data_IF_824648688867
#
_entry.id   IF_824648688867
#
_cell.length_a   1.000
_cell.length_b   1.000
_cell.length_c   1.000
_cell.angle_alpha   90.00
_cell.angle_beta   90.00
_cell.angle_gamma   90.00
#
_symmetry.space_group_name_H-M   'P 1'
#
loop_
_entity.id
_entity.type
_entity.pdbx_description
1 polymer ?
#
# COMPACT_ATOMS: atom_id res chain seq x y z
N UNK A 1 29.58 -7.92 -21.12
CA UNK A 1 28.56 -9.32 -21.45
C UNK A 1 28.17 -10.07 -20.24
N UNK A 2 27.14 -10.38 -19.62
CA UNK A 2 25.92 -10.71 -19.75
C UNK A 2 25.07 -10.30 -18.57
N UNK A 3 23.98 -9.77 -19.45
CA UNK A 3 23.05 -8.93 -18.44
C UNK A 3 22.25 -10.28 -17.58
N UNK A 4 21.97 -10.10 -16.23
CA UNK A 4 20.92 -11.31 -15.68
C UNK A 4 19.47 -10.29 -15.35
N UNK A 5 18.53 -11.00 -16.21
CA UNK A 5 17.45 -10.06 -16.43
C UNK A 5 16.53 -10.86 -14.98
N UNK A 6 16.32 -10.15 -14.05
CA UNK A 6 15.13 -10.53 -13.26
C UNK A 6 13.63 -10.24 -13.96
N UNK A 7 13.15 -11.42 -13.59
CA UNK A 7 11.30 -10.84 -14.35
C UNK A 7 11.01 -11.02 -12.68
N UNK A 8 10.74 -9.70 -13.03
CA UNK A 8 9.63 -9.18 -11.41
C UNK A 8 8.38 -9.60 -12.01
N UNK A 9 7.60 -10.07 -11.87
CA UNK A 9 5.70 -11.26 -11.99
C UNK A 9 5.10 -10.47 -10.69
N UNK A 10 4.40 -8.99 -10.73
CA UNK A 10 3.59 -8.96 -10.36
C UNK A 10 2.03 -8.84 -10.53
N UNK A 11 1.85 -10.26 -9.45
CA UNK A 11 0.59 -10.90 -9.49
C UNK A 11 -0.51 -9.80 -8.87
N UNK A 12 -0.82 -9.45 -8.96
CA UNK A 12 -2.03 -7.86 -8.55
C UNK A 12 -3.02 -9.25 -7.65
N UNK A 13 -3.10 -8.97 -6.21
CA UNK A 13 -3.69 -10.21 -5.61
C UNK A 13 -4.80 -9.65 -5.12
N UNK A 14 -6.02 -8.88 -5.94
CA UNK A 14 -7.49 -8.52 -5.97
C UNK A 14 -8.23 -9.49 -6.31
N UNK A 15 -8.04 -9.95 -7.34
CA UNK A 15 -8.69 -11.18 -7.53
C UNK A 15 -8.54 -12.66 -6.85
N UNK A 16 -8.90 -12.96 -5.72
CA UNK A 16 -9.60 -14.55 -5.31
C UNK A 16 -10.79 -14.51 -4.09
N UNK A 17 -11.21 -13.58 -3.66
CA UNK A 17 -11.97 -13.86 -2.16
C UNK A 17 -13.62 -13.98 -3.11
N UNK A 18 -13.70 -14.19 -4.26
CA UNK A 18 -15.19 -14.63 -4.96
C UNK A 18 -15.38 -16.16 -4.77
N UNK A 19 -14.44 -16.36 -4.41
CA UNK A 19 -14.28 -18.07 -4.27
C UNK A 19 -15.10 -19.12 -3.30
N UNK A 20 -15.16 -17.90 -1.77
CA UNK A 20 -16.10 -18.05 -0.58
C UNK A 20 -17.39 -17.19 -0.41
N UNK A 21 -18.40 -17.23 -0.91
CA UNK A 21 -19.66 -16.75 -0.61
C UNK A 21 -19.93 -17.52 0.59
N UNK A 22 -20.47 -16.28 1.57
CA UNK A 22 -21.34 -16.65 2.83
C UNK A 22 -22.01 -14.83 2.26
N UNK A 23 -22.95 -14.55 2.68
CA UNK A 23 -23.89 -13.38 2.11
C UNK A 23 -23.59 -12.44 3.10
N UNK A 24 -22.82 -11.56 2.80
CA UNK A 24 -22.94 -10.15 3.07
C UNK A 24 -23.42 -9.31 2.03
N UNK A 25 -24.43 -8.17 2.42
CA UNK A 25 -25.14 -7.65 1.71
C UNK A 25 -24.51 -6.19 1.03
N UNK A 26 -24.50 -5.91 -0.23
CA UNK A 26 -23.67 -5.09 -0.51
C UNK A 26 -24.50 -3.53 -0.58
N UNK A 27 -24.86 -2.98 0.91
CA UNK A 27 -25.53 -1.98 1.18
C UNK A 27 -24.46 -0.99 1.04
N UNK A 28 -24.66 0.25 0.22
CA UNK A 28 -23.91 1.32 0.03
C UNK A 28 -22.87 1.86 -0.80
N UNK A 29 -23.16 1.35 -2.44
CA UNK A 29 -22.34 1.94 -3.31
C UNK A 29 -23.50 2.18 -4.52
N UNK A 30 -24.66 3.43 -3.83
CA UNK A 30 -25.14 4.01 -4.64
C UNK A 30 -24.52 5.23 -5.34
N UNK A 31 -23.90 4.26 -6.61
CA UNK A 31 -23.60 5.76 -7.84
C UNK A 31 -24.34 6.26 -8.38
N UNK A 32 -24.97 7.43 -8.07
CA UNK A 32 -26.02 8.22 -9.14
C UNK A 32 -25.86 8.20 -10.16
N UNK A 33 -26.32 7.17 -10.97
CA UNK A 33 -26.20 7.45 -13.21
C UNK A 33 -27.47 8.31 -13.16
N UNK A 34 -26.91 9.69 -12.99
CA UNK A 34 -27.82 10.36 -13.77
C UNK A 34 -27.03 11.68 -15.05
N UNK A 35 -27.75 11.11 -16.11
CA UNK A 35 -28.23 11.69 -17.45
C UNK A 35 -27.19 13.33 -17.57
N UNK A 36 -26.24 13.19 -18.55
CA UNK A 36 -25.29 14.13 -18.76
C UNK A 36 -26.54 15.80 -19.77
N UNK A 37 -26.19 16.58 -19.42
CA UNK A 37 -26.60 17.42 -20.30
C UNK A 37 -26.49 19.05 -19.78
N UNK A 38 -24.81 19.62 -20.17
CA UNK A 38 -25.00 21.24 -20.09
C UNK A 38 -24.25 22.01 -18.44
N UNK A 39 -23.28 22.58 -18.57
CA UNK A 39 -23.07 23.47 -18.90
C UNK A 39 -21.08 23.88 -19.03
N UNK A 40 -21.12 24.36 -20.37
CA UNK A 40 -19.85 25.43 -20.42
C UNK A 40 -20.27 26.68 -19.64
N UNK A 41 -18.91 27.12 -19.41
CA UNK A 41 -19.05 29.16 -18.91
C UNK A 41 -19.98 29.79 -17.99
N UNK A 42 -19.34 30.04 -17.35
CA UNK A 42 -19.16 31.93 -17.24
C UNK A 42 -18.40 32.44 -16.14
N UNK A 43 -17.09 33.19 -16.54
CA UNK A 43 -16.79 34.06 -15.65
C UNK A 43 -17.65 34.76 -14.92
N UNK A 44 -16.72 35.53 -13.87
CA UNK A 44 -17.39 37.12 -13.16
C UNK A 44 -18.25 37.34 -12.51
N UNK A 45 -17.47 37.97 -11.19
CA UNK A 45 -18.00 39.01 -10.42
C UNK A 45 -18.85 38.98 -9.07
N UNK A 46 -19.19 39.48 -8.27
CA UNK A 46 -18.87 40.79 -7.56
C UNK A 46 -19.47 40.97 -5.88
N UNK A 47 -18.82 41.42 -4.92
CA UNK A 47 -19.60 42.64 -4.21
C UNK A 47 -19.53 41.82 -2.61
N UNK A 48 -18.78 42.18 -1.70
CA UNK A 48 -18.50 43.46 -0.93
C UNK A 48 -20.04 43.20 0.41
N UNK A 49 -19.30 43.44 1.46
CA UNK A 49 -20.05 43.78 2.88
C UNK A 49 -19.26 43.38 4.54
N UNK A 50 -18.44 44.21 4.71
CA UNK A 50 -18.56 45.57 5.14
C UNK A 50 -18.96 45.18 6.87
N UNK A 51 -17.57 45.77 7.65
CA UNK A 51 -17.47 46.33 9.08
C UNK A 51 -18.12 46.24 10.22
N UNK A 52 -17.53 45.78 11.30
CA UNK A 52 -17.68 46.79 12.44
C UNK A 52 -17.26 46.35 13.42
N UNK A 53 -15.97 46.85 14.33
CA UNK A 53 -15.21 47.15 15.53
C UNK A 53 -16.19 47.62 16.15
N UNK A 54 -16.51 47.77 17.75
CA UNK A 54 -15.36 49.10 18.28
C UNK A 54 -15.44 48.68 20.31
N UNK A 55 -13.77 48.99 20.01
CA UNK A 55 -13.36 49.61 21.69
C UNK A 55 -13.43 48.92 23.21
N UNK A 56 -12.23 48.92 23.26
CA UNK A 56 -11.91 49.90 24.61
C UNK A 56 -10.34 49.70 25.49
N UNK A 57 -9.19 50.60 24.84
CA UNK A 57 -9.02 51.55 25.69
C UNK A 57 -8.38 51.59 27.27
N UNK A 58 -6.84 51.84 27.28
CA UNK A 58 -6.13 52.36 27.98
C UNK A 58 -4.43 53.03 27.50
N UNK A 59 -4.26 53.71 27.39
CA UNK A 59 -3.58 55.10 27.70
C UNK A 59 -2.14 54.82 28.53
N UNK A 60 -0.84 55.27 27.97
CA UNK A 60 0.05 56.53 27.82
C UNK A 60 0.85 56.43 28.08
N UNK A 61 1.68 56.99 26.71
CA UNK A 61 2.56 57.81 26.54
C UNK A 61 3.53 58.58 27.39
N UNK A 62 4.72 59.11 27.19
CA UNK A 62 5.75 59.66 25.74
C UNK A 62 6.85 59.32 25.87
N UNK A 63 7.45 60.16 24.01
CA UNK A 63 8.36 60.92 23.63
C UNK A 63 9.49 60.49 24.19
N UNK A 64 10.48 60.42 22.87
CA UNK A 64 11.59 61.39 22.44
C UNK A 64 11.85 61.34 20.66
N UNK A 65 11.75 62.00 20.02
CA UNK A 65 12.57 61.91 18.83
C UNK A 65 13.62 63.05 18.71
N UNK A 66 14.96 62.27 18.28
CA UNK A 66 15.63 63.16 18.14
C UNK A 66 16.44 62.54 16.20
N UNK A 67 16.20 63.17 15.27
CA UNK A 67 17.07 63.14 14.13
C UNK A 67 18.76 63.33 14.07
N UNK A 68 19.05 62.82 13.59
CA UNK A 68 20.44 63.27 13.15
C UNK A 68 21.30 62.34 12.15
N UNK A 69 21.67 62.99 11.13
CA UNK A 69 22.28 62.09 9.86
C UNK A 69 23.60 61.48 10.29
N UNK A 70 23.97 60.42 9.42
CA UNK A 70 25.13 60.30 8.81
C UNK A 70 26.26 59.33 8.91
N UNK A 71 26.59 58.47 7.74
CA UNK A 71 28.05 58.19 7.64
C UNK A 71 28.47 56.74 8.29
N UNK A 72 28.74 55.66 7.73
CA UNK A 72 29.07 54.40 7.48
C UNK A 72 30.36 54.30 8.60
N UNK A 73 30.35 53.16 9.50
CA UNK A 73 31.03 51.58 10.01
C UNK A 73 30.44 50.77 9.64
N UNK A 74 31.17 49.65 9.22
CA UNK A 74 30.65 47.91 8.78
C UNK A 74 30.37 47.77 10.30
N UNK A 75 29.33 47.41 11.18
CA UNK A 75 29.39 46.33 12.46
C UNK A 75 28.86 44.74 11.78
N UNK A 76 30.28 44.26 11.86
CA UNK A 76 30.28 42.72 11.99
C UNK A 76 29.02 42.03 12.96
N UNK A 77 27.97 41.42 11.84
CA UNK A 77 27.48 40.80 12.38
C UNK A 77 27.41 39.35 13.64
N UNK A 78 28.19 40.13 14.54
CA UNK A 78 28.23 38.89 15.70
C UNK A 78 26.79 38.67 16.53
N UNK A 79 26.07 37.79 15.71
CA UNK A 79 25.01 37.09 16.68
C UNK A 79 25.25 35.83 17.07
N UNK A 80 25.31 36.63 18.74
CA UNK A 80 26.32 35.75 19.78
C UNK A 80 25.55 34.61 19.75
N UNK A 81 26.50 33.20 19.89
CA UNK A 81 26.22 31.88 19.35
C UNK A 81 26.18 30.96 20.68
N UNK A 82 24.57 30.98 20.44
CA UNK A 82 23.62 30.52 21.64
C UNK A 82 23.96 29.32 22.11
N UNK A 83 24.25 28.67 23.22
CA UNK A 83 24.77 27.25 23.38
C UNK A 83 23.42 26.57 23.06
N UNK A 84 23.41 25.14 22.73
CA UNK A 84 21.85 24.63 22.45
C UNK A 84 22.53 23.03 22.66
N UNK A 85 23.49 22.87 23.26
CA UNK A 85 23.35 21.28 24.55
C UNK A 85 24.98 21.11 24.85
N UNK A 86 25.13 20.90 25.96
CA UNK A 86 26.36 19.80 26.26
C UNK A 86 27.49 20.64 26.06
N UNK A 87 27.48 22.38 26.47
CA UNK A 87 28.35 23.24 26.15
C UNK A 87 29.37 23.15 24.82
N UNK A 88 28.55 23.09 23.87
CA UNK A 88 29.01 23.19 22.33
C UNK A 88 27.94 24.74 21.81
N UNK A 89 29.25 25.32 21.03
CA UNK A 89 28.04 26.29 20.43
C UNK A 89 27.61 25.45 19.32
N UNK A 90 26.54 26.33 18.33
CA UNK A 90 25.58 26.12 17.30
C UNK A 90 26.95 25.64 16.41
N UNK A 91 27.87 26.92 16.29
CA UNK A 91 28.43 26.40 15.20
C UNK A 91 29.48 24.87 15.40
N UNK A 92 30.14 24.72 16.24
CA UNK A 92 30.84 23.67 16.92
C UNK A 92 29.91 22.37 17.11
N UNK A 93 29.04 22.46 16.77
CA UNK A 93 27.89 21.18 16.73
C UNK A 93 27.41 20.98 15.18
N UNK A 94 27.36 22.00 14.13
CA UNK A 94 27.80 22.43 12.89
C UNK A 94 28.29 21.57 11.97
N UNK A 95 29.80 21.84 12.92
CA UNK A 95 31.00 21.03 12.10
C UNK A 95 31.16 19.83 12.73
N UNK A 96 30.85 19.77 14.02
CA UNK A 96 30.74 17.98 14.17
C UNK A 96 29.57 17.17 12.89
N UNK A 97 28.56 17.87 13.01
CA UNK A 97 27.43 17.67 11.69
C UNK A 97 28.35 17.39 10.59
N UNK A 98 28.84 18.13 9.90
CA UNK A 98 29.20 18.13 8.73
C UNK A 98 30.37 16.98 8.53
N UNK A 99 31.24 16.47 9.78
CA UNK A 99 32.81 15.83 9.90
C UNK A 99 32.00 14.02 9.94
N UNK A 100 30.88 14.20 11.08
CA UNK A 100 30.42 12.82 11.16
C UNK A 100 29.28 12.60 9.59
N UNK A 101 29.11 13.36 8.64
CA UNK A 101 28.10 13.17 7.53
C UNK A 101 29.36 12.95 6.36
N UNK A 102 30.74 13.50 6.70
CA UNK A 102 31.80 12.86 5.48
C UNK A 102 32.52 12.01 5.99
N UNK A 103 32.81 11.64 6.90
CA UNK A 103 34.16 10.82 7.63
C UNK A 103 33.35 9.48 8.29
N UNK A 104 32.97 9.70 9.17
CA UNK A 104 31.78 8.35 9.68
C UNK A 104 30.73 7.59 9.52
N UNK A 105 29.44 8.71 8.77
CA UNK A 105 28.53 8.06 7.94
C UNK A 105 28.33 8.66 6.90
N UNK A 106 29.19 8.53 5.76
CA UNK A 106 29.07 9.11 4.24
C UNK A 106 27.62 8.70 3.45
N UNK A 107 27.19 7.79 3.91
CA UNK A 107 25.80 7.31 3.23
C UNK A 107 24.85 8.25 3.42
N UNK A 108 23.88 8.22 2.60
CA UNK A 108 22.97 9.30 2.85
C UNK A 108 21.67 8.89 3.07
N UNK A 109 21.72 7.38 3.24
CA UNK A 109 20.27 6.67 3.98
C UNK A 109 20.34 7.20 5.46
N UNK A 110 21.71 6.90 6.20
CA UNK A 110 21.97 7.35 7.45
C UNK A 110 21.44 8.75 7.96
N UNK A 111 21.72 9.51 7.24
CA UNK A 111 21.40 11.30 7.83
C UNK A 111 20.01 11.23 7.87
N UNK A 112 19.02 10.87 7.19
CA UNK A 112 17.38 10.80 7.90
C UNK A 112 17.19 10.66 9.63
N UNK A 113 17.94 9.83 10.15
CA UNK A 113 18.58 9.66 11.67
C UNK A 113 18.44 11.14 12.61
N UNK A 114 19.17 11.37 11.52
CA UNK A 114 19.65 12.59 12.40
C UNK A 114 19.22 14.14 11.88
N UNK A 115 18.09 13.81 10.92
CA UNK A 115 17.33 14.80 10.39
C UNK A 115 16.23 14.83 10.85
N UNK A 116 15.90 13.61 11.32
CA UNK A 116 14.18 13.17 11.57
C UNK A 116 13.30 14.33 12.96
N UNK A 117 14.42 14.94 13.71
CA UNK A 117 13.96 15.98 15.00
C UNK A 117 13.96 17.24 13.81
N UNK A 118 12.55 17.31 13.25
CA UNK A 118 12.28 18.72 12.21
C UNK A 118 12.29 20.23 13.21
N UNK A 119 12.02 20.32 14.70
CA UNK A 119 12.05 21.40 15.18
C UNK A 119 12.75 21.41 15.62
N UNK A 120 13.82 20.99 15.98
CA UNK A 120 15.71 20.86 15.79
C UNK A 120 16.30 21.33 15.09
N UNK A 121 16.10 20.62 13.65
CA UNK A 121 17.17 21.09 12.80
C UNK A 121 16.21 22.41 11.71
N UNK A 122 15.49 22.72 12.07
CA UNK A 122 14.91 24.43 11.50
C UNK A 122 15.56 25.44 12.30
N UNK A 123 16.03 25.10 13.66
CA UNK A 123 16.88 26.08 14.00
C UNK A 123 18.38 26.06 14.07
N UNK A 124 19.18 25.35 13.22
CA UNK A 124 20.23 24.85 13.03
C UNK A 124 20.49 24.81 11.39
N UNK A 125 19.79 24.29 10.63
CA UNK A 125 19.91 23.72 9.46
C UNK A 125 20.46 25.04 8.60
N UNK A 126 20.03 26.37 8.81
CA UNK A 126 20.83 27.08 7.84
C UNK A 126 22.19 27.23 8.58
N UNK A 127 22.76 27.36 9.56
CA UNK A 127 23.69 27.38 10.09
C UNK A 127 24.47 26.37 10.02
N UNK A 128 24.34 24.82 9.62
CA UNK A 128 24.95 24.03 8.51
C UNK A 128 25.06 24.46 7.22
N UNK A 129 24.05 24.71 6.49
CA UNK A 129 24.96 25.07 5.32
C UNK A 129 25.85 26.24 4.76
N UNK A 130 25.57 27.29 5.85
CA UNK A 130 26.36 28.57 5.70
C UNK A 130 27.70 27.71 6.45
N UNK A 131 27.91 26.98 6.98
CA UNK A 131 29.17 26.25 7.27
C UNK A 131 29.89 25.37 6.22
N UNK A 132 29.15 24.81 5.67
CA UNK A 132 29.59 23.66 4.22
C UNK A 132 30.29 24.92 3.49
N UNK A 133 29.59 26.07 3.01
CA UNK A 133 30.31 26.80 2.31
C UNK A 133 31.22 27.75 2.76
N UNK A 134 31.19 28.05 3.68
CA UNK A 134 32.44 28.90 4.44
C UNK A 134 34.06 27.92 4.23
N UNK A 135 33.74 26.72 4.76
CA UNK A 135 34.53 25.41 4.70
C UNK A 135 34.98 25.34 3.56
N UNK A 136 34.12 25.03 2.30
CA UNK A 136 34.57 24.82 0.47
C UNK A 136 35.21 26.07 0.42
N UNK A 137 35.24 27.42 0.80
CA UNK A 137 35.84 28.91 0.20
C UNK A 137 37.03 28.77 1.25
N UNK A 138 37.44 28.61 2.56
CA UNK A 138 38.60 28.18 2.79
C UNK A 138 39.41 27.21 2.66
N UNK A 139 38.88 25.95 2.07
CA UNK A 139 39.90 24.91 1.19
C UNK A 139 40.33 25.28 0.19
N UNK A 140 41.67 25.07 0.01
CA UNK A 140 42.67 25.27 -0.94
C UNK A 140 42.20 23.91 -2.16
N UNK A 141 42.24 22.85 -1.05
CA UNK A 141 42.01 21.41 -2.02
C UNK A 141 40.68 21.14 -2.47
N UNK A 142 40.35 21.16 -4.32
CA UNK A 142 39.66 21.52 -5.24
C UNK A 142 38.77 20.03 -5.14
N UNK A 143 39.54 18.81 -4.32
CA UNK A 143 38.61 17.63 -4.45
C UNK A 143 37.89 17.91 -2.87
N UNK A 144 38.19 18.31 -1.72
CA UNK A 144 37.64 18.71 -0.80
C UNK A 144 36.38 19.21 -1.28
N UNK A 145 36.54 20.50 -1.77
CA UNK A 145 35.83 21.69 -1.70
C UNK A 145 34.82 21.13 -2.51
N UNK A 146 35.05 20.07 -3.54
CA UNK A 146 33.90 19.45 -4.25
C UNK A 146 32.76 18.43 -3.57
N UNK A 147 33.75 18.00 -2.54
CA UNK A 147 32.91 17.03 -1.48
C UNK A 147 32.51 18.05 -0.54
N UNK A 148 32.26 19.24 -0.14
CA UNK A 148 31.32 20.09 1.04
C UNK A 148 30.54 20.33 0.35
N UNK A 149 30.33 21.06 -1.07
CA UNK A 149 29.35 21.35 -1.71
C UNK A 149 28.63 20.20 -2.21
N UNK A 150 29.34 19.12 -2.77
CA UNK A 150 28.27 18.14 -2.84
C UNK A 150 27.16 17.47 -1.27
N UNK A 151 28.05 16.97 -0.45
CA UNK A 151 27.04 17.18 1.07
C UNK A 151 26.23 17.80 1.37
N UNK A 152 26.62 19.66 0.81
CA UNK A 152 25.35 20.55 1.29
C UNK A 152 24.34 20.14 0.45
N UNK A 153 24.48 19.98 -1.08
CA UNK A 153 23.08 19.91 -2.04
C UNK A 153 22.57 18.50 -1.38
N UNK A 154 22.76 16.89 -1.13
CA UNK A 154 22.56 16.06 -0.95
C UNK A 154 21.71 15.87 0.39
N UNK A 155 22.22 16.65 1.90
CA UNK A 155 21.77 17.02 2.96
C UNK A 155 20.74 17.94 2.69
N UNK A 156 20.63 19.07 1.76
CA UNK A 156 19.26 19.52 1.52
C UNK A 156 18.28 18.93 0.39
N UNK A 157 19.09 18.35 -0.45
CA UNK A 157 17.76 17.22 -0.74
C UNK A 157 16.66 16.16 -0.01
N UNK A 158 17.40 15.54 0.99
CA UNK A 158 16.92 15.20 1.74
C UNK A 158 15.89 15.37 2.95
N UNK A 159 16.65 16.84 3.48
CA UNK A 159 15.54 17.99 3.99
C UNK A 159 14.44 18.42 3.65
N UNK A 160 14.47 18.62 2.21
CA UNK A 160 13.39 19.22 1.61
C UNK A 160 12.24 18.19 1.41
N UNK A 161 13.33 16.79 1.27
CA UNK A 161 12.05 15.68 1.09
C UNK A 161 11.40 15.09 2.91
N UNK A 162 11.95 15.45 3.44
CA UNK A 162 11.59 15.57 5.26
C UNK A 162 10.80 16.21 5.34
N UNK A 163 10.80 18.02 4.63
CA UNK A 163 9.96 18.62 5.02
C UNK A 163 8.29 18.40 4.05
N UNK A 164 8.90 18.00 3.20
CA UNK A 164 7.47 17.44 2.37
C UNK A 164 6.47 16.12 3.16
N UNK A 165 7.64 15.56 3.46
CA UNK A 165 6.56 14.28 4.28
C UNK A 165 6.10 14.88 5.58
N UNK A 166 6.46 15.27 6.47
CA UNK A 166 6.53 16.01 7.51
C UNK A 166 5.03 16.80 7.52
N UNK A 167 4.75 17.65 6.25
CA UNK A 167 4.15 18.46 6.22
C UNK A 167 2.78 17.62 5.79
N UNK A 168 2.75 16.27 4.94
CA UNK A 168 1.67 15.74 4.55
C UNK A 168 1.46 15.05 5.72
N UNK A 169 2.29 14.24 6.83
CA UNK A 169 1.80 13.96 8.03
C UNK A 169 0.88 14.83 8.46
N UNK A 170 1.45 15.68 9.09
CA UNK A 170 0.57 17.08 9.65
C UNK A 170 -1.03 17.32 9.05
N UNK A 171 -0.90 17.50 7.28
CA UNK A 171 -2.14 17.67 6.72
C UNK A 171 -3.10 16.05 7.16
N UNK A 172 -2.30 14.86 7.51
CA UNK A 172 -3.23 13.99 7.39
C UNK A 172 -3.59 13.77 9.07
N UNK A 173 -2.47 14.24 10.26
CA UNK A 173 -3.10 14.25 11.33
C UNK A 173 -3.76 15.26 11.55
N UNK A 174 -4.17 16.63 10.83
CA UNK A 174 -5.25 17.68 11.23
C UNK A 174 -6.42 17.16 10.92
N UNK A 175 -6.07 16.63 9.74
CA UNK A 175 -7.84 15.49 8.95
C UNK A 175 -7.97 14.12 8.87
N UNK A 176 -8.05 13.65 10.04
CA UNK A 176 -8.29 12.33 10.15
C UNK A 176 -9.35 11.17 9.39
N UNK A 177 -10.19 11.83 8.99
CA UNK A 177 -11.89 11.69 8.68
C UNK A 177 -11.32 11.93 6.72
N UNK A 178 -10.66 12.95 6.28
CA UNK A 178 -10.31 12.79 4.67
C UNK A 178 -9.17 12.60 3.85
N UNK A 179 -8.75 11.25 5.15
CA UNK A 179 -7.69 10.70 4.28
C UNK A 179 -8.10 10.45 2.63
N UNK A 180 -8.59 9.79 2.23
CA UNK A 180 -9.10 10.05 0.75
C UNK A 180 -9.19 10.81 -0.18
N UNK A 181 -9.43 12.18 0.35
CA UNK A 181 -9.58 13.07 -0.24
C UNK A 181 -8.14 13.74 -0.20
N UNK A 182 -7.01 13.57 1.00
CA UNK A 182 -5.23 14.01 0.86
C UNK A 182 -4.86 12.98 -0.24
N UNK A 183 -5.41 11.44 -0.40
CA UNK A 183 -4.70 11.24 -0.79
C UNK A 183 -5.27 11.54 -2.33
N UNK A 184 -6.33 11.85 -2.97
CA UNK A 184 -6.63 12.31 -4.12
C UNK A 184 -6.30 13.30 -4.70
N UNK A 185 -5.84 14.34 -3.47
CA UNK A 185 -5.09 15.71 -4.09
C UNK A 185 -3.54 15.94 -3.90
N UNK A 186 -3.14 14.67 -3.20
CA UNK A 186 -1.10 14.35 -3.34
C UNK A 186 -1.11 13.04 -3.71
N UNK A 187 -1.35 12.77 -4.34
CA UNK A 187 -1.09 10.92 -4.84
C UNK A 187 0.31 10.76 -5.01
N UNK A 188 0.99 11.50 -5.77
CA UNK A 188 2.41 11.79 -6.28
C UNK A 188 3.07 11.99 -4.77
N UNK A 189 2.56 12.05 -3.62
CA UNK A 189 3.90 12.44 -2.39
C UNK A 189 3.57 11.13 -1.22
N UNK A 190 2.71 10.14 -1.75
CA UNK A 190 2.59 9.29 -1.59
C UNK A 190 2.93 8.38 -1.72
N UNK A 191 4.42 8.11 -1.84
CA UNK A 191 5.51 6.90 -2.32
C UNK A 191 6.23 6.25 -1.29
N UNK A 192 7.54 5.41 -1.75
CA UNK A 192 7.72 4.19 -0.86
C UNK A 192 9.22 5.35 0.22
N UNK A 193 9.54 6.72 -0.33
CA UNK A 193 10.10 7.15 0.81
C UNK A 193 9.25 7.88 1.86
N UNK A 194 8.00 8.76 1.28
CA UNK A 194 7.06 8.35 2.26
C UNK A 194 6.54 7.01 3.77
N UNK A 195 6.56 6.47 3.00
CA UNK A 195 6.07 4.88 3.98
C UNK A 195 7.59 5.16 4.67
N UNK A 196 8.56 4.95 4.59
CA UNK A 196 10.05 4.83 5.06
C UNK A 196 10.49 6.14 5.92
N UNK A 197 9.73 6.92 5.80
CA UNK A 197 10.01 7.86 6.83
C UNK A 197 8.82 7.80 7.89
N UNK A 198 7.66 7.15 7.67
CA UNK A 198 6.71 6.84 8.46
C UNK A 198 7.72 5.85 9.60
N UNK A 199 7.83 4.54 9.05
CA UNK A 199 8.98 4.02 9.95
C UNK A 199 9.75 4.45 10.54
N UNK A 200 11.12 5.07 9.64
CA UNK A 200 11.74 5.98 10.67
C UNK A 200 11.61 7.00 11.91
N UNK A 201 9.90 7.73 11.63
CA UNK A 201 9.38 8.05 12.86
C UNK A 201 9.08 7.04 14.28
N UNK A 202 8.29 5.91 13.51
CA UNK A 202 8.26 4.86 14.55
C UNK A 202 9.25 4.33 15.00
N UNK A 203 10.52 4.49 14.93
CA UNK A 203 11.49 3.80 14.99
C UNK A 203 12.20 4.79 15.73
N UNK A 204 12.16 5.88 16.19
CA UNK A 204 12.93 6.95 16.79
C UNK A 204 11.75 7.09 18.00
N UNK A 205 10.21 7.15 18.16
CA UNK A 205 9.18 7.07 19.22
C UNK A 205 9.94 6.19 20.45
N UNK A 206 10.20 6.48 21.52
CA UNK A 206 10.25 5.37 22.32
C UNK A 206 8.96 4.54 22.79
N UNK A 207 7.66 5.38 23.32
CA UNK A 207 6.38 5.07 23.49
C UNK A 207 5.94 3.90 22.54
N UNK A 208 5.62 2.57 23.08
CA UNK A 208 4.93 1.62 22.56
C UNK A 208 3.44 1.56 21.61
N UNK A 209 2.77 2.97 22.40
CA UNK A 209 1.46 3.45 21.81
C UNK A 209 1.88 4.45 20.89
N UNK A 210 3.30 5.30 20.67
CA UNK A 210 3.18 6.54 19.46
C UNK A 210 3.65 5.34 18.10
N UNK A 211 4.34 4.46 18.50
CA UNK A 211 5.02 3.22 17.36
C UNK A 211 3.44 2.42 16.71
N UNK A 212 2.67 1.92 17.85
CA UNK A 212 1.54 1.58 17.27
C UNK A 212 0.59 2.54 16.18
N UNK A 213 0.40 3.59 16.70
CA UNK A 213 -0.28 4.89 16.17
C UNK A 213 0.21 4.78 14.39
N UNK A 214 1.74 5.02 14.73
CA UNK A 214 2.40 4.91 13.14
C UNK A 214 1.89 3.89 12.27
N UNK A 215 2.41 2.47 13.20
CA UNK A 215 1.98 1.39 12.11
C UNK A 215 0.48 1.34 11.60
N UNK A 216 -0.56 1.81 12.41
CA UNK A 216 -2.01 1.75 11.90
C UNK A 216 -2.29 3.06 11.00
N UNK A 217 -1.54 4.08 10.91
CA UNK A 217 -1.66 5.50 10.32
C UNK A 217 -0.74 4.83 8.84
N UNK A 218 -0.06 3.95 8.77
CA UNK A 218 0.99 3.56 7.51
C UNK A 218 0.04 2.36 6.83
N UNK A 219 -0.51 1.80 7.96
CA UNK A 219 -1.95 0.71 7.04
C UNK A 219 -3.11 1.54 6.28
N UNK A 220 -3.58 2.32 7.51
CA UNK A 220 -4.41 3.21 6.45
C UNK A 220 -4.47 3.80 5.20
N UNK A 221 -2.84 4.61 5.15
CA UNK A 221 -2.79 5.29 4.21
C UNK A 221 -2.22 4.70 2.71
N UNK A 222 -1.93 3.15 3.36
CA UNK A 222 -1.44 2.17 2.33
C UNK A 222 -2.64 1.35 1.28
N UNK A 223 -3.37 1.43 2.41
CA UNK A 223 -5.14 0.82 1.87
C UNK A 223 -5.69 2.11 1.17
N UNK A 224 -5.64 3.18 1.58
CA UNK A 224 -6.36 4.50 0.75
C UNK A 224 -5.71 4.78 -0.72
N UNK A 225 -4.42 4.47 -0.52
CA UNK A 225 -3.45 4.89 -1.55
C UNK A 225 -3.89 3.55 -2.61
N UNK A 226 -4.21 2.13 -1.99
CA UNK A 226 -4.26 1.04 -3.23
C UNK A 226 -5.99 1.80 -3.82
N UNK A 227 -6.58 1.88 -3.01
CA UNK A 227 -8.26 1.85 -3.03
C UNK A 227 -7.89 2.73 -4.20
N UNK A 228 -7.17 3.81 -4.27
CA UNK A 228 -7.65 4.99 -5.21
C UNK A 228 -6.54 4.43 -6.55
N UNK A 229 -5.70 4.07 -6.56
CA UNK A 229 -4.82 3.45 -7.56
C UNK A 229 -5.78 2.37 -8.28
N UNK A 230 -6.47 1.44 -7.54
CA UNK A 230 -7.56 0.51 -7.82
C UNK A 230 -8.47 1.04 -8.76
N UNK A 231 -8.99 2.24 -8.13
CA UNK A 231 -10.23 2.32 -8.80
C UNK A 231 -9.72 3.71 -10.47
N UNK A 232 -8.60 4.07 -9.76
CA UNK A 232 -8.04 4.77 -11.62
C UNK A 232 -7.99 3.89 -12.56
N UNK A 233 -7.16 2.49 -12.43
CA UNK A 233 -7.15 1.52 -13.30
C UNK A 233 -8.60 0.73 -13.36
N UNK A 234 -9.41 0.61 -12.84
CA UNK A 234 -10.73 0.22 -13.12
C UNK A 234 -11.07 1.24 -14.62
N UNK A 235 -11.25 2.50 -13.75
CA UNK A 235 -12.09 4.00 -14.45
C UNK A 235 -11.02 3.83 -16.21
N UNK A 236 -9.74 3.29 -16.46
CA UNK A 236 -8.84 3.34 -17.08
C UNK A 236 -9.41 1.67 -17.95
N UNK A 237 -10.01 1.47 -17.67
CA UNK A 237 -10.14 0.02 -18.40
C UNK A 237 -11.69 -0.30 -18.75
N UNK A 238 -12.46 0.89 -17.60
CA UNK A 238 -13.88 0.38 -18.00
C UNK A 238 -14.45 0.82 -19.43
N UNK A 239 -13.76 1.54 -20.40
CA UNK A 239 -14.63 1.45 -22.00
C UNK A 239 -14.58 0.15 -22.94
N UNK A 240 -13.23 -0.31 -22.15
CA UNK A 240 -12.87 -1.58 -23.02
C UNK A 240 -13.71 -2.77 -22.39
N UNK A 241 -14.08 -2.95 -21.13
CA UNK A 241 -14.90 -3.59 -21.00
C UNK A 241 -16.49 -3.57 -20.81
N UNK A 242 -16.95 -2.31 -21.03
CA UNK A 242 -17.89 -2.17 -21.18
C UNK A 242 -18.11 -2.65 -22.88
N UNK A 243 -16.99 -2.10 -24.22
CA UNK A 243 -17.27 -2.35 -24.87
C UNK A 243 -17.08 -4.83 -25.06
N UNK A 244 -16.31 -4.86 -24.51
CA UNK A 244 -16.79 -6.39 -24.86
C UNK A 244 -18.05 -6.96 -24.30
N UNK A 245 -18.73 -6.29 -22.76
CA UNK A 245 -19.50 -6.39 -22.31
C UNK A 245 -20.78 -6.14 -23.12
N UNK A 246 -20.86 -5.40 -24.24
CA UNK A 246 -21.39 -4.96 -25.58
C UNK A 246 -21.28 -6.06 -25.98
N UNK A 247 -20.77 -6.64 -26.66
CA UNK A 247 -20.34 -7.48 -27.65
C UNK A 247 -21.13 -8.99 -27.07
N UNK A 248 -20.70 -9.01 -26.38
CA UNK A 248 -21.38 -10.75 -25.13
C UNK A 248 -22.65 -10.15 -25.53
N UNK A 249 -23.47 -9.08 -25.21
CA UNK A 249 -25.02 -8.80 -25.04
C UNK A 249 -25.24 -9.14 -26.98
N UNK A 250 -24.82 -8.19 -27.54
CA UNK A 250 -25.13 -8.94 -29.08
C UNK A 250 -24.99 -10.27 -29.82
N UNK A 251 -24.92 -10.57 -28.66
CA UNK A 251 -24.35 -12.56 -29.36
C UNK A 251 -25.69 -12.83 -30.14
N UNK A 252 -25.80 -13.78 -30.80
CA UNK A 252 -26.98 -13.97 -31.34
C UNK A 252 -28.00 -14.90 -30.63
N UNK A 253 -27.28 -15.81 -29.49
CA UNK A 253 -28.16 -16.65 -28.57
C UNK A 253 -27.18 -16.52 -27.18
N UNK A 254 -28.01 -16.71 -26.39
CA UNK A 254 -27.86 -17.18 -24.80
C UNK A 254 -26.49 -18.02 -24.39
N UNK A 255 -26.63 -18.92 -25.62
CA UNK A 255 -25.34 -20.32 -25.40
C UNK A 255 -24.21 -19.40 -26.18
N UNK A 256 -24.25 -18.59 -27.28
CA UNK A 256 -22.99 -17.84 -27.77
C UNK A 256 -22.77 -17.41 -26.93
N UNK A 257 -23.45 -16.25 -25.96
CA UNK A 257 -22.58 -15.28 -25.38
C UNK A 257 -22.00 -15.64 -23.97
N UNK A 258 -22.63 -16.87 -23.40
CA UNK A 258 -21.74 -17.94 -22.40
C UNK A 258 -20.65 -18.54 -23.01
N UNK A 259 -20.51 -19.18 -24.10
CA UNK A 259 -19.21 -19.62 -24.73
C UNK A 259 -18.40 -18.59 -25.14
N UNK A 260 -18.88 -16.72 -25.40
CA UNK A 260 -18.00 -16.11 -25.65
C UNK A 260 -17.09 -15.07 -23.76
N UNK A 261 -18.17 -15.84 -23.21
CA UNK A 261 -17.78 -15.59 -21.87
C UNK A 261 -16.20 -16.68 -21.44
N UNK A 262 -16.67 -17.60 -21.83
CA UNK A 262 -15.82 -18.97 -21.70
C UNK A 262 -14.64 -18.64 -22.88
N UNK A 263 -14.88 -18.51 -23.97
CA UNK A 263 -13.33 -17.90 -24.69
C UNK A 263 -12.71 -16.73 -23.98
N UNK A 264 -13.08 -15.62 -23.86
CA UNK A 264 -12.48 -13.99 -22.73
C UNK A 264 -11.61 -15.15 -21.77
N UNK A 265 -12.45 -15.71 -20.77
CA UNK A 265 -11.15 -16.32 -20.22
C UNK A 265 -10.32 -17.04 -20.29
N UNK A 266 -10.38 -18.10 -21.57
CA UNK A 266 -8.95 -18.79 -21.70
C UNK A 266 -7.87 -17.67 -22.56
N UNK A 267 -8.50 -16.40 -22.99
CA UNK A 267 -7.51 -15.72 -23.50
C UNK A 267 -7.20 -14.57 -22.47
N UNK A 268 -7.43 -14.89 -21.04
CA UNK A 268 -7.22 -13.56 -19.35
C UNK A 268 -7.81 -12.48 -20.19
N UNK A 269 -8.70 -12.77 -20.78
CA UNK A 269 -9.94 -11.12 -21.10
C UNK A 269 -10.66 -10.75 -20.19
N UNK A 270 -10.72 -12.25 -19.40
CA UNK A 270 -12.13 -12.17 -18.56
C UNK A 270 -11.44 -11.12 -17.52
N UNK A 271 -11.23 -10.04 -17.26
CA UNK A 271 -10.41 -8.72 -16.37
C UNK A 271 -11.70 -8.50 -15.52
N UNK A 272 -10.90 -7.80 -14.15
CA UNK A 272 -11.78 -7.30 -13.17
C UNK A 272 -13.13 -6.50 -13.43
N UNK A 273 -12.53 -5.54 -14.58
CA UNK A 273 -13.71 -4.96 -15.04
C UNK A 273 -14.64 -4.93 -15.60
N UNK A 274 -14.67 -6.34 -16.61
CA UNK A 274 -15.49 -6.93 -17.16
C UNK A 274 -16.41 -7.90 -15.74
N UNK A 275 -15.99 -8.49 -15.33
CA UNK A 275 -16.22 -9.29 -14.04
C UNK A 275 -17.09 -8.35 -13.19
N UNK A 276 -17.03 -6.82 -13.18
CA UNK A 276 -17.66 -5.80 -12.10
C UNK A 276 -18.77 -5.15 -13.23
N UNK A 277 -19.05 -5.08 -14.05
CA UNK A 277 -19.83 -5.10 -15.26
C UNK A 277 -20.70 -6.41 -15.31
N UNK A 278 -20.40 -7.30 -15.17
CA UNK A 278 -21.46 -8.76 -15.34
C UNK A 278 -21.83 -8.73 -14.26
N UNK A 279 -21.21 -8.78 -12.99
CA UNK A 279 -21.80 -9.06 -11.44
C UNK A 279 -22.55 -7.56 -11.11
N UNK A 280 -22.46 -6.73 -11.83
CA UNK A 280 -23.79 -5.28 -11.63
C UNK A 280 -24.92 -5.07 -11.94
N UNK A 281 -24.68 -5.43 -13.56
CA UNK A 281 -25.62 -6.24 -14.68
C UNK A 281 -26.94 -6.92 -13.45
N UNK A 282 -26.04 -8.32 -13.13
CA UNK A 282 -26.93 -9.25 -12.78
C UNK A 282 -27.44 -8.69 -11.38
N UNK A 283 -27.00 -7.90 -10.64
CA UNK A 283 -27.60 -7.32 -9.37
C UNK A 283 -28.70 -6.45 -9.64
N UNK A 284 -28.70 -5.99 -10.50
CA UNK A 284 -29.50 -4.29 -11.08
C UNK A 284 -31.13 -5.39 -11.42
N UNK A 285 -30.28 -6.21 -12.24
CA UNK A 285 -31.49 -7.22 -12.86
C UNK A 285 -32.54 -7.60 -11.98
N UNK A 286 -31.46 -8.30 -10.89
CA UNK A 286 -32.28 -8.96 -9.87
C UNK A 286 -33.03 -8.53 -9.07
N UNK A 287 -32.86 -7.06 -8.60
CA UNK A 287 -33.24 -5.78 -7.93
C UNK A 287 -34.28 -4.97 -8.55
N UNK A 288 -34.31 -5.42 -9.61
CA UNK A 288 -35.27 -4.58 -10.40
C UNK A 288 -36.91 -5.46 -10.49
N UNK A 289 -37.94 -4.35 -10.42
CA UNK A 289 -39.43 -4.75 -10.14
C UNK A 289 -40.14 -5.15 -11.37
N UNK A 290 -39.03 -3.84 -12.24
CA UNK A 290 -39.85 -3.75 -13.80
C UNK A 290 -39.21 -4.61 -14.95
N UNK A 291 -38.29 -5.17 -14.72
CA UNK A 291 -37.46 -5.79 -15.73
C UNK A 291 -38.40 -7.10 -15.81
N UNK A 292 -38.27 -7.83 -17.45
CA UNK A 292 -39.11 -9.04 -17.81
C UNK A 292 -38.35 -10.00 -17.04
N UNK A 293 -39.00 -10.98 -16.73
CA UNK A 293 -38.26 -12.27 -15.89
C UNK A 293 -37.43 -13.42 -17.04
N UNK A 294 -37.37 -12.88 -18.61
CA UNK A 294 -36.51 -13.66 -19.56
C UNK A 294 -35.51 -12.71 -19.72
N UNK A 295 -35.04 -11.39 -19.29
CA UNK A 295 -33.91 -10.49 -19.25
C UNK A 295 -33.16 -11.19 -18.22
N UNK A 296 -33.83 -11.28 -16.38
CA UNK A 296 -33.02 -12.08 -15.71
C UNK A 296 -32.36 -13.03 -16.09
N UNK A 297 -33.41 -14.14 -16.34
CA UNK A 297 -32.65 -15.20 -16.71
C UNK A 297 -31.23 -15.22 -17.73
N UNK A 298 -31.70 -14.24 -18.69
CA UNK A 298 -30.44 -14.35 -19.44
C UNK A 298 -29.11 -13.82 -18.51
N UNK A 299 -29.77 -12.84 -17.74
CA UNK A 299 -28.69 -12.02 -17.45
C UNK A 299 -27.45 -12.75 -16.19
N UNK A 300 -28.59 -13.95 -15.54
CA UNK A 300 -28.72 -14.64 -14.29
C UNK A 300 -27.35 -16.00 -15.17
N UNK A 301 -27.67 -16.27 -16.09
CA UNK A 301 -26.89 -17.26 -17.16
C UNK A 301 -25.55 -17.04 -17.25
N UNK A 302 -25.88 -15.70 -18.14
CA UNK A 302 -24.46 -14.31 -17.95
C UNK A 302 -23.87 -14.62 -16.39
N UNK A 303 -23.98 -14.27 -15.83
CA UNK A 303 -23.19 -14.73 -14.43
C UNK A 303 -22.66 -15.62 -14.18
N UNK A 304 -23.74 -16.76 -14.17
CA UNK A 304 -23.40 -17.95 -13.88
C UNK A 304 -22.44 -18.59 -14.59
N UNK A 305 -22.13 -18.04 -15.89
CA UNK A 305 -21.06 -18.38 -16.90
C UNK A 305 -20.20 -18.03 -16.47
N UNK A 306 -19.95 -16.73 -15.93
CA UNK A 306 -18.66 -15.53 -15.39
C UNK A 306 -18.11 -16.16 -14.39
N UNK A 307 -19.02 -16.86 -13.26
CA UNK A 307 -18.53 -17.66 -12.09
C UNK A 307 -17.93 -18.72 -12.25
N UNK A 308 -18.49 -19.67 -13.29
CA UNK A 308 -17.73 -20.91 -13.48
C UNK A 308 -16.53 -20.82 -14.35
N UNK A 309 -16.21 -19.79 -15.13
CA UNK A 309 -15.67 -19.65 -15.89
C UNK A 309 -14.31 -19.15 -14.80
N UNK A 310 -14.29 -17.97 -13.79
CA UNK A 310 -13.54 -18.24 -13.14
C UNK A 310 -13.20 -19.04 -12.13
N UNK A 311 -14.10 -19.88 -11.72
CA UNK A 311 -13.78 -21.12 -11.03
C UNK A 311 -13.14 -22.39 -12.10
N UNK A 312 -13.33 -22.36 -13.43
CA UNK A 312 -12.36 -23.10 -13.89
C UNK A 312 -10.85 -22.51 -14.45
N UNK A 313 -10.89 -21.83 -14.42
CA UNK A 313 -9.09 -21.13 -14.48
C UNK A 313 -8.68 -21.02 -13.16
N UNK A 314 -9.42 -21.06 -11.93
CA UNK A 314 -8.23 -21.55 -10.65
C UNK A 314 -7.71 -22.89 -10.84
N UNK A 315 -6.58 -22.68 -9.71
CA UNK A 315 -5.52 -24.06 -9.88
C UNK A 315 -6.06 -24.90 -9.18
N UNK A 316 -5.84 -26.06 -8.94
CA UNK A 316 -6.20 -27.55 -8.91
C UNK A 316 -5.62 -27.30 -6.91
N UNK A 317 -4.86 -26.57 -6.90
CA UNK A 317 -5.05 -26.38 -5.16
C UNK A 317 -6.35 -25.53 -4.34
N UNK A 318 -6.86 -24.93 -5.38
CA UNK A 318 -7.92 -23.84 -4.60
C UNK A 318 -9.11 -24.67 -4.88
N UNK A 319 -9.27 -25.61 -5.92
CA UNK A 319 -10.22 -26.39 -5.87
C UNK A 319 -10.08 -27.61 -4.63
N UNK A 320 -8.75 -28.12 -4.30
CA UNK A 320 -8.08 -29.11 -3.55
C UNK A 320 -8.70 -28.26 -2.12
N UNK A 321 -8.43 -27.19 -1.48
CA UNK A 321 -8.46 -26.02 -0.31
C UNK A 321 -9.86 -25.82 -0.06
N UNK A 322 -10.73 -25.76 -0.96
CA UNK A 322 -12.27 -25.33 -1.26
C UNK A 322 -12.77 -27.19 -0.47
N UNK A 323 -12.20 -28.18 -1.05
CA UNK A 323 -12.86 -29.01 -0.53
C UNK A 323 -12.56 -30.02 0.56
N UNK A 324 -10.91 -29.65 1.44
CA UNK A 324 -10.62 -29.36 2.82
C UNK A 324 -11.15 -28.73 3.76
N UNK A 325 -11.49 -27.67 3.14
CA UNK A 325 -11.81 -26.94 4.00
C UNK A 325 -13.31 -27.13 4.62
N UNK A 326 -14.09 -28.49 3.33
CA UNK A 326 -15.65 -28.03 3.77
C UNK A 326 -15.94 -29.33 4.44
N UNK A 327 -14.66 -30.15 4.58
CA UNK A 327 -14.82 -31.66 5.57
C UNK A 327 -14.27 -30.90 6.80
N UNK A 328 -15.91 -31.52 7.85
CA UNK A 328 -16.08 -31.20 8.88
C UNK A 328 -15.16 -31.68 10.20
N UNK A 329 -15.13 -33.60 9.49
CA UNK A 329 -14.02 -33.61 10.44
C UNK A 329 -12.80 -34.02 10.36
N UNK A 330 -11.93 -33.73 11.52
CA UNK A 330 -10.18 -33.14 11.60
C UNK A 330 -9.82 -34.25 10.69
N UNK A 331 -10.35 -35.58 10.94
CA UNK A 331 -9.25 -36.90 10.77
C UNK A 331 -9.63 -37.50 9.07
N UNK A 332 -11.26 -37.54 8.87
CA UNK A 332 -11.59 -36.99 7.19
C UNK A 332 -10.64 -36.24 6.36
N UNK A 333 -10.07 -34.72 7.04
CA UNK A 333 -10.07 -33.84 6.06
C UNK A 333 -8.39 -34.03 6.25
N UNK A 334 -7.49 -35.20 7.49
CA UNK A 334 -6.21 -35.34 6.87
C UNK A 334 -5.82 -36.31 6.11
N UNK A 335 -7.18 -37.43 6.47
CA UNK A 335 -6.97 -38.25 5.53
C UNK A 335 -7.04 -37.98 3.92
N UNK A 336 -7.59 -37.11 3.32
CA UNK A 336 -8.37 -36.66 2.21
C UNK A 336 -6.77 -35.71 1.89
N UNK A 337 -5.99 -35.35 3.14
CA UNK A 337 -5.10 -34.12 2.73
C UNK A 337 -3.82 -35.45 2.29
N UNK A 338 -3.67 -36.57 3.09
CA UNK A 338 -2.82 -37.00 2.76
C UNK A 338 -2.79 -38.12 1.31
N UNK A 339 -3.95 -38.17 1.18
CA UNK A 339 -4.11 -38.78 -0.33
C UNK A 339 -3.67 -38.13 -1.37
N UNK A 340 -4.42 -36.84 -1.15
CA UNK A 340 -3.85 -35.65 -2.37
C UNK A 340 -2.33 -35.07 -2.69
N UNK A 341 -1.60 -35.88 -0.89
CA UNK A 341 -0.06 -35.79 -1.41
C UNK A 341 0.39 -37.37 -2.00
N UNK A 342 0.03 -37.95 -2.15
CA UNK A 342 -0.23 -39.85 -2.67
C UNK A 342 -0.90 -39.94 -3.26
N UNK A 343 -0.49 -39.88 -4.90
CA UNK A 343 -1.29 -40.41 -6.11
C UNK A 343 -0.62 -41.44 -5.81
N UNK A 344 -1.56 -42.45 -5.68
CA UNK A 344 -1.87 -44.54 -5.41
C UNK A 344 -0.51 -44.52 -7.08
N UNK A 345 -0.13 -45.46 -7.08
CA UNK A 345 0.24 -46.21 -8.39
C UNK A 345 -0.49 -46.35 -9.35
N UNK A 346 -0.03 -45.76 -10.41
CA UNK A 346 -1.40 -45.53 -11.53
C UNK A 346 -1.83 -46.54 -12.30
N UNK A 347 -2.23 -47.51 -11.42
CA UNK A 347 -3.18 -48.33 -11.85
C UNK A 347 -4.57 -48.66 -10.50
N UNK A 348 -4.56 -47.63 -9.12
CA UNK A 348 -5.76 -47.73 -8.33
C UNK A 348 -6.24 -45.72 -8.67
N UNK A 349 -6.89 -45.79 -9.58
CA UNK A 349 -7.35 -44.16 -10.26
C UNK A 349 -8.86 -44.87 -9.34
N UNK A 350 -8.92 -45.03 -8.44
CA UNK A 350 -10.74 -45.32 -7.67
C UNK A 350 -11.47 -43.70 -8.21
N UNK A 351 -10.83 -42.67 -8.20
CA UNK A 351 -11.99 -41.82 -8.41
C UNK A 351 -11.20 -40.67 -9.52
N UNK A 352 -11.85 -40.63 -10.45
CA UNK A 352 -11.88 -39.99 -11.52
C UNK A 352 -12.04 -38.49 -11.25
N UNK A 353 -12.22 -38.16 -10.32
CA UNK A 353 -12.04 -36.68 -9.83
C UNK A 353 -10.97 -36.79 -8.18
N UNK A 354 -10.31 -36.91 -7.71
CA UNK A 354 -9.36 -37.17 -6.92
C UNK A 354 -8.52 -35.96 -7.88
N UNK A 355 -8.24 -34.61 -6.71
CA UNK A 355 -7.42 -33.66 -6.79
C UNK A 355 -6.08 -33.81 -6.02
N UNK A 356 -4.34 -34.01 -7.49
CA UNK A 356 -3.18 -34.37 -6.63
C UNK A 356 -2.59 -33.42 -7.06
N UNK A 357 -2.10 -32.97 -5.56
CA UNK A 357 -0.89 -31.51 -5.89
C UNK A 357 0.46 -31.94 -5.04
N UNK A 358 1.43 -31.68 -4.90
CA UNK A 358 2.75 -31.10 -3.86
C UNK A 358 2.34 -30.40 -2.77
N UNK A 359 2.90 -31.12 -1.56
CA UNK A 359 2.64 -30.30 -0.46
C UNK A 359 3.50 -28.49 -0.33
N UNK A 360 4.08 -28.56 -1.77
CA UNK A 360 4.88 -27.07 -1.59
C UNK A 360 3.73 -26.29 -2.35
N UNK A 361 3.02 -26.78 -3.54
CA UNK A 361 2.11 -26.16 -4.17
C UNK A 361 1.44 -25.71 -3.37
N UNK A 362 0.65 -26.54 -2.45
CA UNK A 362 -0.67 -26.55 -1.78
C UNK A 362 -0.63 -25.06 -0.58
N UNK A 363 1.13 -25.67 0.02
CA UNK A 363 1.51 -24.91 0.94
C UNK A 363 1.43 -23.05 0.73
N UNK A 364 2.10 -23.29 -0.83
CA UNK A 364 1.48 -21.40 -1.41
C UNK A 364 0.63 -20.58 -1.79
N UNK A 365 -0.46 -21.54 -1.61
CA UNK A 365 -1.58 -21.46 -2.07
C UNK A 365 -2.78 -20.78 -0.93
N UNK A 366 -2.09 -21.75 0.56
CA UNK A 366 -2.89 -21.45 1.91
C UNK A 366 -2.07 -19.96 1.95
N UNK A 367 -0.56 -20.22 2.22
CA UNK A 367 -0.01 -18.66 2.88
C UNK A 367 -0.56 -17.47 1.77
N UNK A 368 -1.25 -17.13 0.59
CA UNK A 368 -1.32 -16.68 -0.34
C UNK A 368 -2.64 -16.23 0.14
N UNK A 369 -3.72 -17.31 0.70
CA UNK A 369 -4.91 -16.91 0.98
C UNK A 369 -5.07 -16.61 2.26
N UNK A 370 -4.16 -16.85 3.01
CA UNK A 370 -3.72 -16.10 4.71
C UNK A 370 -3.54 -14.83 4.51
N UNK A 371 -2.31 -14.36 3.53
CA UNK A 371 -1.63 -13.45 3.52
C UNK A 371 -2.86 -12.14 2.79
N UNK A 372 -3.81 -12.26 1.79
CA UNK A 372 -4.68 -11.74 1.35
C UNK A 372 -5.64 -11.68 2.35
N UNK A 373 -6.28 -12.65 3.36
CA UNK A 373 -7.42 -12.25 4.81
C UNK A 373 -6.65 -10.79 5.45
N UNK A 374 -5.41 -11.72 5.55
CA UNK A 374 -4.84 -10.46 7.18
C UNK A 374 -4.73 -8.95 6.67
N UNK A 375 -4.03 -8.89 5.11
CA UNK A 375 -4.01 -7.41 4.53
C UNK A 375 -5.82 -6.84 4.29
N UNK A 376 -6.81 -8.04 4.13
CA UNK A 376 -8.49 -6.95 4.27
C UNK A 376 -8.24 -6.72 5.63
N UNK A 377 -8.15 -7.47 6.74
CA UNK A 377 -8.68 -7.57 8.14
C UNK A 377 -7.79 -6.09 8.74
N UNK A 378 -7.01 -5.97 8.34
CA UNK A 378 -5.85 -5.19 8.72
C UNK A 378 -6.71 -3.54 8.74
N UNK A 379 -7.74 -3.54 8.21
CA UNK A 379 -8.32 -2.21 7.51
C UNK A 379 -9.39 -2.12 8.70
N UNK A 380 -9.84 -2.75 9.70
CA UNK A 380 -10.88 -2.83 10.36
C UNK A 380 -10.70 -3.01 12.10
N UNK A 381 -9.65 -3.57 12.37
CA UNK A 381 -9.59 -4.27 14.04
C UNK A 381 -8.86 -4.35 14.59
N UNK A 382 -8.67 -4.30 16.54
CA UNK A 382 -7.45 -4.06 17.11
C UNK A 382 -7.05 -5.71 17.05
N UNK A 383 -5.56 -5.77 17.11
CA UNK A 383 -4.80 -7.32 17.59
C UNK A 383 -5.05 -8.36 18.47
N UNK A 384 -5.89 -7.98 19.38
CA UNK A 384 -6.30 -8.58 20.83
C UNK A 384 -7.60 -9.23 20.88
N UNK A 385 -8.61 -9.16 19.67
CA UNK A 385 -9.90 -8.78 19.03
C UNK A 385 -9.64 -9.81 18.11
N UNK A 386 -8.91 -9.89 17.22
CA UNK A 386 -8.46 -10.86 16.27
C UNK A 386 -8.63 -12.50 16.55
N UNK A 387 -7.93 -12.58 17.65
CA UNK A 387 -7.68 -14.14 18.18
C UNK A 387 -9.24 -14.84 18.51
N UNK A 388 -10.51 -14.10 18.72
CA UNK A 388 -11.41 -14.35 19.27
C UNK A 388 -12.73 -14.22 18.03
N UNK A 389 -12.15 -13.44 16.59
CA UNK A 389 -13.56 -13.09 15.75
C UNK A 389 -12.67 -13.41 14.67
N UNK A 390 -12.26 -14.73 14.36
CA UNK A 390 -11.57 -15.41 13.05
C UNK A 390 -12.65 -16.22 12.48
N UNK A 391 -13.30 -16.02 11.61
CA UNK A 391 -14.21 -16.98 11.11
C UNK A 391 -13.87 -18.57 10.76
N UNK A 392 -14.41 -19.15 11.24
CA UNK A 392 -14.09 -21.16 11.36
C UNK A 392 -13.08 -21.48 9.93
N UNK A 393 -13.55 -20.96 8.69
CA UNK A 393 -12.82 -21.15 7.61
C UNK A 393 -11.56 -20.90 7.82
N UNK A 394 -10.89 -19.52 8.42
CA UNK A 394 -9.42 -19.05 8.31
C UNK A 394 -8.90 -19.76 9.30
N UNK A 395 -9.58 -19.98 10.94
CA UNK A 395 -8.77 -21.51 11.45
C UNK A 395 -8.61 -22.02 10.93
N UNK A 396 -9.63 -23.27 10.38
CA UNK A 396 -9.05 -24.54 9.50
C UNK A 396 -8.16 -24.48 8.45
N UNK A 397 -8.08 -23.43 7.74
CA UNK A 397 -7.10 -22.85 6.83
C UNK A 397 -5.23 -22.59 7.37
N UNK A 398 -5.56 -22.11 8.75
CA UNK A 398 -4.11 -21.68 9.34
C UNK A 398 -3.70 -23.42 9.99
N UNK A 399 -4.63 -24.04 10.33
CA UNK A 399 -4.48 -25.32 10.87
C UNK A 399 -3.62 -26.45 9.81
N UNK A 400 -4.43 -26.22 8.28
CA UNK A 400 -4.07 -26.92 7.45
C UNK A 400 -2.74 -26.57 6.60
N UNK A 401 -2.21 -25.30 7.10
CA UNK A 401 -0.59 -24.27 6.67
C UNK A 401 0.04 -25.13 7.66
N UNK A 402 -0.07 -25.32 9.02
CA UNK A 402 0.79 -25.82 10.06
C UNK A 402 0.95 -27.34 10.40
N UNK A 403 -0.06 -28.07 9.65
CA UNK A 403 0.07 -29.44 9.45
C UNK A 403 0.96 -29.44 7.92
N UNK A 404 0.33 -28.67 6.72
CA UNK A 404 1.85 -29.21 5.97
C UNK A 404 3.13 -28.69 6.51
N UNK A 405 3.18 -27.76 7.04
CA UNK A 405 4.44 -27.01 7.24
C UNK A 405 5.31 -28.65 7.93
N UNK A 406 5.02 -28.74 8.95
CA UNK A 406 4.76 -29.64 10.61
C UNK A 406 5.34 -31.35 9.62
N UNK A 407 4.82 -32.08 8.64
CA UNK A 407 4.42 -32.80 8.81
C UNK A 407 5.18 -33.64 6.87
N UNK A 408 5.22 -32.49 5.91
CA UNK A 408 5.18 -32.54 4.72
C UNK A 408 6.90 -31.21 4.55
N UNK A 409 6.82 -30.37 4.78
CA UNK A 409 7.93 -29.31 4.40
C UNK A 409 8.85 -29.69 5.40
N UNK A 410 9.10 -29.83 6.35
CA UNK A 410 10.12 -30.11 7.75
C UNK A 410 10.57 -31.24 7.54
N UNK A 411 9.53 -32.50 6.73
CA UNK A 411 10.00 -33.62 7.01
C UNK A 411 11.34 -34.05 5.58
N UNK A 412 10.73 -33.03 4.91
CA UNK A 412 11.69 -32.90 3.20
C UNK A 412 13.47 -32.27 3.50
N UNK A 413 13.46 -31.43 4.05
CA UNK A 413 14.36 -30.89 4.86
C UNK A 413 15.67 -31.76 5.12
N UNK A 414 14.77 -32.64 5.94
CA UNK A 414 15.59 -33.49 7.15
C UNK A 414 16.30 -34.35 6.34
N UNK A 415 15.46 -35.00 5.09
CA UNK A 415 15.64 -36.06 4.30
C UNK A 415 16.61 -36.29 3.26
N UNK A 416 17.06 -34.85 2.65
CA UNK A 416 17.90 -33.92 2.08
C UNK A 416 19.38 -34.40 2.55
N UNK A 417 19.71 -33.74 4.18
CA UNK A 417 20.65 -33.89 4.92
C UNK A 417 21.29 -35.31 4.96
N UNK A 418 20.33 -36.47 5.00
CA UNK A 418 20.72 -37.75 5.11
C UNK A 418 21.17 -38.67 4.07
N UNK A 419 20.97 -38.18 2.72
CA UNK A 419 21.39 -38.63 1.73
C UNK A 419 23.06 -37.89 0.98
N UNK A 420 23.78 -38.02 1.63
CA UNK A 420 25.26 -37.75 1.07
C UNK A 420 25.66 -39.06 1.37
N UNK A 421 26.11 -39.97 0.04
CA UNK A 421 27.02 -40.99 0.56
C UNK A 421 28.00 -40.99 1.09
N UNK A 422 28.54 -41.99 1.85
CA UNK A 422 29.84 -41.69 2.32
C UNK A 422 31.17 -42.46 1.22
N UNK A 423 31.81 -41.22 1.15
CA UNK A 423 33.35 -41.97 -0.07
C UNK A 423 33.97 -43.45 0.52
N UNK A 424 33.48 -45.07 0.32
CA UNK A 424 34.13 -45.81 0.37
C UNK A 424 35.39 -45.57 0.32
N UNK A 425 36.64 -45.28 1.19
CA UNK A 425 38.04 -45.21 1.39
C UNK A 425 38.22 -47.02 0.69
N UNK A 426 39.04 -47.20 -0.45
CA UNK A 426 39.75 -48.23 -0.74
C UNK A 426 41.04 -47.74 -1.88
#
# INVERSE_FOLDING_TARGET
>A
MTRFHSLETSISATTNLSLFHTPFSPSNAVLPLSSSKSLAMLLENSKKSASRTPTRTSAKNPTTKVMASGVSTAEVDGEADVEVAEGYTITQFCDKMIDLFLYEKPKSKDWRKYLVFREEWRKYGDRFYSRCRTRADTVVDSQMKEKLISLARKVRKIDDEMERHTELLKEIQDNPRDLNAIVTKRRKDFNGEFFRHLTLLSETYNSLEDRDAFARLGTRCLSAVSAYDNTLEIVGTLDTAQAKFDDILNSPSVDAACDKIKSLAKSKELDSSLVLLINGAWASAKESSTMRNEVKEIMHRLYKATQSSLRSMAPKEIKLLKYLLNITDPEERFSALATAFSPGHEHDAKDPNAIYTSPKELHKWIKIMLDAYNMNKEETEIREAKQLDQPMVIQRLSILKETVEAEYLEKEANTEKDSQPEETVI
#
